data_IF_510875741769
#
_entry.id   IF_510875741769
#
_cell.length_a   1.000
_cell.length_b   1.000
_cell.length_c   1.000
_cell.angle_alpha   90.00
_cell.angle_beta   90.00
_cell.angle_gamma   90.00
#
_symmetry.space_group_name_H-M   'P 1'
#
loop_
_entity.id
_entity.type
_entity.pdbx_description
1 polymer ?
#
# COMPACT_ATOMS: atom_id res chain seq x y z
N UNK A 1 -44.40 -23.69 -5.96
CA UNK A 1 -44.06 -21.90 -5.32
C UNK A 1 -42.56 -22.26 -4.95
N UNK A 2 -42.75 -23.41 -3.57
CA UNK A 2 -41.48 -23.47 -2.75
C UNK A 2 -39.91 -23.59 -3.78
N UNK A 3 -40.09 -24.27 -4.52
CA UNK A 3 -38.94 -24.30 -5.71
C UNK A 3 -38.71 -23.31 -6.41
N UNK A 4 -40.07 -22.21 -6.62
CA UNK A 4 -39.70 -21.02 -7.33
C UNK A 4 -38.67 -19.71 -6.34
N UNK A 5 -38.91 -19.73 -5.45
CA UNK A 5 -38.90 -19.06 -3.82
C UNK A 5 -37.57 -19.49 -3.85
N UNK A 6 -36.83 -20.97 -3.85
CA UNK A 6 -35.23 -21.68 -3.71
C UNK A 6 -34.80 -20.52 -4.85
N UNK A 7 -34.70 -20.94 -5.94
CA UNK A 7 -34.45 -20.69 -7.12
C UNK A 7 -34.00 -19.16 -7.34
N UNK A 8 -35.30 -18.85 -7.00
CA UNK A 8 -34.45 -17.01 -7.10
C UNK A 8 -33.59 -16.58 -6.36
N UNK A 9 -33.71 -17.15 -4.79
CA UNK A 9 -32.53 -17.08 -3.68
C UNK A 9 -31.83 -17.60 -4.03
N UNK A 10 -31.01 -18.62 -5.01
CA UNK A 10 -29.70 -19.23 -5.29
C UNK A 10 -29.38 -18.46 -6.45
N UNK A 11 -30.56 -17.49 -7.43
CA UNK A 11 -29.77 -16.70 -8.52
C UNK A 11 -29.15 -15.33 -7.85
N UNK A 12 -29.97 -14.78 -6.73
CA UNK A 12 -29.43 -13.93 -5.99
C UNK A 12 -28.30 -13.91 -5.21
N UNK A 13 -28.37 -15.10 -4.69
CA UNK A 13 -27.05 -15.50 -4.03
C UNK A 13 -25.76 -15.63 -4.85
N UNK A 14 -25.88 -15.93 -6.05
CA UNK A 14 -25.00 -16.51 -7.12
C UNK A 14 -24.52 -15.68 -7.77
N UNK A 15 -25.27 -14.18 -8.13
CA UNK A 15 -25.09 -12.98 -8.62
C UNK A 15 -24.26 -11.59 -7.64
N UNK A 16 -24.56 -12.27 -6.36
CA UNK A 16 -23.92 -11.12 -5.63
C UNK A 16 -22.44 -12.20 -5.67
N UNK A 17 -22.01 -13.49 -5.27
CA UNK A 17 -21.37 -14.21 -5.00
C UNK A 17 -19.96 -13.69 -6.36
N UNK A 18 -20.79 -13.57 -7.39
CA UNK A 18 -20.28 -13.14 -8.83
C UNK A 18 -19.49 -11.99 -8.55
N UNK A 19 -20.35 -10.78 -8.28
CA UNK A 19 -19.64 -9.45 -7.83
C UNK A 19 -18.67 -9.44 -6.90
N UNK A 20 -18.68 -10.34 -5.74
CA UNK A 20 -17.76 -10.13 -4.93
C UNK A 20 -16.59 -10.49 -5.37
N UNK A 21 -16.48 -11.87 -5.68
CA UNK A 21 -15.48 -12.10 -6.48
C UNK A 21 -14.46 -11.43 -7.32
N UNK A 22 -15.52 -11.29 -8.51
CA UNK A 22 -15.08 -9.96 -9.27
C UNK A 22 -14.30 -8.65 -8.60
N UNK A 23 -14.93 -8.29 -7.96
CA UNK A 23 -14.17 -7.03 -6.97
C UNK A 23 -13.20 -7.25 -6.24
N UNK A 24 -12.86 -8.31 -6.12
CA UNK A 24 -11.45 -8.77 -4.50
C UNK A 24 -10.28 -9.60 -5.66
N UNK A 25 -10.48 -9.36 -6.41
CA UNK A 25 -9.59 -10.34 -7.34
C UNK A 25 -8.30 -10.66 -6.99
N UNK A 26 -7.27 -9.67 -5.90
CA UNK A 26 -6.44 -10.35 -5.27
C UNK A 26 -6.57 -11.13 -3.78
N UNK A 27 -7.26 -11.03 -3.32
CA UNK A 27 -8.00 -12.14 -2.46
C UNK A 27 -9.46 -12.52 -2.05
N UNK A 28 -9.80 -12.94 -3.28
CA UNK A 28 -11.52 -13.56 -3.19
C UNK A 28 -11.60 -13.94 -1.95
N UNK A 29 -10.98 -15.10 -1.57
CA UNK A 29 -11.30 -15.67 -0.36
C UNK A 29 -11.68 -15.38 1.08
N UNK A 30 -10.59 -14.15 1.30
CA UNK A 30 -10.76 -13.21 2.68
C UNK A 30 -11.81 -12.47 1.75
N UNK A 31 -12.18 -11.79 1.08
CA UNK A 31 -14.05 -11.74 0.84
C UNK A 31 -14.84 -12.16 1.16
N UNK A 32 -15.21 -13.75 0.59
CA UNK A 32 -16.25 -14.13 0.83
C UNK A 32 -16.30 -15.13 2.26
N UNK A 33 -15.19 -15.06 2.74
CA UNK A 33 -15.17 -15.71 4.41
C UNK A 33 -15.71 -14.11 5.73
N UNK A 34 -16.06 -13.07 4.40
CA UNK A 34 -15.81 -11.82 5.57
C UNK A 34 -17.73 -11.98 6.41
N UNK A 35 -17.86 -11.45 7.39
CA UNK A 35 -19.34 -11.51 7.88
C UNK A 35 -19.70 -10.27 6.95
N UNK A 36 -19.97 -8.75 6.93
CA UNK A 36 -20.48 -8.18 5.68
C UNK A 36 -20.40 -8.80 4.42
N UNK A 37 -19.69 -9.65 3.89
CA UNK A 37 -20.23 -10.38 2.59
C UNK A 37 -21.07 -11.05 2.46
N UNK A 38 -20.94 -12.04 4.30
CA UNK A 38 -22.53 -12.52 3.84
C UNK A 38 -23.61 -11.97 4.40
N UNK A 39 -23.80 -10.76 4.57
CA UNK A 39 -24.94 -9.97 4.65
C UNK A 39 -24.78 -9.50 3.74
N UNK A 40 -23.75 -9.75 2.54
CA UNK A 40 -24.27 -8.70 1.06
C UNK A 40 -24.91 -9.48 0.17
N UNK A 41 -24.72 -11.14 0.74
CA UNK A 41 -25.08 -12.60 -0.15
C UNK A 41 -26.19 -12.30 0.44
N UNK A 42 -26.73 -12.52 1.39
CA UNK A 42 -28.30 -12.42 2.75
C UNK A 42 -29.43 -11.00 1.87
N UNK A 43 -28.88 -9.70 1.77
CA UNK A 43 -29.35 -8.72 0.73
C UNK A 43 -29.91 -8.77 -0.48
N UNK A 44 -28.92 -9.24 -1.22
CA UNK A 44 -29.57 -9.98 -2.56
C UNK A 44 -30.42 -10.96 -2.64
N UNK A 45 -29.94 -12.44 -2.16
CA UNK A 45 -30.71 -13.28 -1.83
C UNK A 45 -32.32 -13.19 -1.88
N UNK A 46 -32.40 -12.10 -0.63
CA UNK A 46 -33.83 -11.99 0.04
C UNK A 46 -34.91 -10.97 -0.51
N UNK A 47 -33.42 -10.06 -1.53
CA UNK A 47 -34.41 -8.71 -2.52
C UNK A 47 -34.65 -9.85 -3.79
N UNK A 48 -34.03 -10.60 -3.90
CA UNK A 48 -34.66 -11.45 -4.97
C UNK A 48 -36.14 -12.19 -4.71
N UNK A 49 -36.26 -13.11 -3.54
CA UNK A 49 -36.94 -13.13 -3.11
C UNK A 49 -38.41 -12.48 -2.95
N UNK A 50 -38.01 -11.23 -2.29
CA UNK A 50 -39.28 -10.06 -2.26
C UNK A 50 -39.63 -9.67 -3.98
N UNK A 51 -38.59 -9.31 -4.73
CA UNK A 51 -39.29 -9.41 -5.45
C UNK A 51 -40.47 -10.46 -6.35
N UNK A 52 -39.55 -11.91 -6.29
CA UNK A 52 -40.36 -12.82 -6.54
C UNK A 52 -42.22 -12.98 -6.07
N UNK A 53 -42.05 -13.02 -5.01
CA UNK A 53 -43.47 -12.34 -3.45
C UNK A 53 -44.20 -11.45 -4.02
N UNK A 54 -43.49 -10.24 -4.42
CA UNK A 54 -44.05 -9.06 -5.08
C UNK A 54 -44.69 -9.17 -6.39
N UNK A 55 -44.19 -9.88 -7.72
CA UNK A 55 -44.28 -10.26 -8.88
C UNK A 55 -45.36 -11.09 -8.50
N UNK A 56 -45.76 -12.23 -7.77
CA UNK A 56 -46.29 -13.34 -7.70
C UNK A 56 -47.81 -12.45 -7.01
N UNK A 57 -47.63 -11.91 -5.85
CA UNK A 57 -48.84 -10.68 -5.50
C UNK A 57 -49.98 -10.25 -6.39
N UNK A 58 -49.21 -9.31 -7.69
CA UNK A 58 -49.26 -8.70 -8.19
C UNK A 58 -49.93 -9.07 -9.51
N UNK A 59 -50.08 -10.16 -9.47
CA UNK A 59 -50.17 -11.24 -10.93
C UNK A 59 -49.25 -11.32 -12.27
N UNK A 60 -48.16 -10.45 -11.96
CA UNK A 60 -47.47 -9.67 -13.31
C UNK A 60 -46.68 -10.62 -13.97
N UNK A 61 -47.46 -11.30 -15.02
CA UNK A 61 -47.02 -12.22 -16.18
C UNK A 61 -45.68 -12.35 -17.20
N UNK A 62 -45.58 -10.61 -17.12
CA UNK A 62 -44.05 -10.11 -18.51
C UNK A 62 -44.79 -10.58 -19.65
N UNK A 63 -45.44 -11.20 -20.19
CA UNK A 63 -46.47 -11.51 -21.39
C UNK A 63 -46.15 -12.56 -21.73
N UNK A 64 -46.02 -13.78 -20.47
CA UNK A 64 -45.73 -14.81 -20.64
C UNK A 64 -47.48 -15.60 -20.55
N UNK A 65 -47.37 -17.00 -21.28
CA UNK A 65 -48.59 -17.37 -20.57
C UNK A 65 -48.58 -18.90 -20.75
N UNK A 66 -48.98 -19.58 -19.99
CA UNK A 66 -49.36 -20.96 -19.10
C UNK A 66 -47.73 -21.71 -18.49
N UNK A 67 -46.95 -22.50 -18.55
CA UNK A 67 -45.89 -22.96 -17.95
C UNK A 67 -45.04 -22.01 -17.37
N UNK A 68 -45.03 -21.55 -18.89
CA UNK A 68 -43.85 -20.44 -18.64
C UNK A 68 -44.09 -19.24 -17.99
N UNK A 69 -44.96 -18.52 -17.27
CA UNK A 69 -45.22 -17.61 -16.47
C UNK A 69 -44.29 -17.90 -15.46
N UNK A 70 -44.17 -18.97 -14.79
CA UNK A 70 -43.34 -19.00 -13.41
C UNK A 70 -42.07 -19.14 -13.71
N UNK A 71 -41.25 -19.76 -14.76
CA UNK A 71 -40.14 -19.66 -14.73
C UNK A 71 -39.96 -17.92 -15.60
N UNK A 72 -40.43 -17.22 -16.01
CA UNK A 72 -39.97 -15.98 -16.72
C UNK A 72 -40.26 -14.98 -15.44
N UNK A 73 -41.32 -15.16 -14.37
CA UNK A 73 -41.60 -14.40 -12.71
C UNK A 73 -39.97 -14.56 -11.70
N UNK A 74 -39.55 -16.02 -12.09
CA UNK A 74 -38.01 -16.10 -11.35
C UNK A 74 -36.81 -15.42 -11.98
N UNK A 75 -37.10 -15.53 -13.05
CA UNK A 75 -35.64 -15.09 -13.75
C UNK A 75 -36.19 -13.48 -13.67
N UNK A 76 -36.81 -12.81 -13.94
CA UNK A 76 -36.84 -11.46 -14.01
C UNK A 76 -37.22 -11.16 -12.74
N UNK A 77 -37.53 -11.75 -11.49
CA UNK A 77 -37.50 -11.19 -9.78
C UNK A 77 -35.96 -11.67 -9.23
N UNK A 78 -35.09 -12.55 -10.67
CA UNK A 78 -34.11 -12.92 -9.79
C UNK A 78 -32.48 -11.99 -10.45
N UNK A 79 -32.98 -11.62 -11.62
CA UNK A 79 -32.03 -10.63 -12.26
C UNK A 79 -32.36 -9.08 -12.03
N UNK A 80 -34.00 -8.98 -11.89
CA UNK A 80 -34.46 -7.71 -11.88
C UNK A 80 -34.13 -7.20 -10.74
N UNK A 81 -34.10 -7.68 -9.45
CA UNK A 81 -33.61 -6.94 -8.00
C UNK A 81 -32.03 -6.60 -8.49
N UNK A 82 -31.29 -7.55 -8.68
CA UNK A 82 -29.94 -6.91 -9.02
C UNK A 82 -30.03 -5.38 -9.59
N UNK A 83 -30.54 -5.28 -10.62
CA UNK A 83 -30.71 -4.52 -11.32
C UNK A 83 -31.27 -3.42 -10.57
N UNK A 84 -32.22 -3.47 -9.78
CA UNK A 84 -32.71 -2.72 -9.06
C UNK A 84 -31.97 -2.15 -7.63
N UNK A 85 -31.31 -2.90 -7.31
CA UNK A 85 -30.21 -2.45 -6.04
C UNK A 85 -28.86 -1.64 -6.78
N UNK A 86 -28.69 -2.10 -8.63
CA UNK A 86 -27.69 -1.08 -8.92
C UNK A 86 -28.38 -0.20 -9.17
N UNK A 87 -29.30 0.43 -9.16
CA UNK A 87 -29.74 1.77 -9.49
C UNK A 87 -29.15 2.83 -9.08
N UNK A 88 -29.08 3.74 -9.46
CA UNK A 88 -28.98 5.25 -8.73
C UNK A 88 -30.07 5.98 -9.02
N UNK A 89 -30.63 6.43 -8.31
CA UNK A 89 -31.91 7.93 -8.95
C UNK A 89 -31.46 9.14 -8.71
N UNK A 90 -30.27 9.41 -8.02
CA UNK A 90 -29.86 10.59 -8.36
C UNK A 90 -28.22 10.49 -7.66
N UNK A 91 -27.09 11.16 -8.37
CA UNK A 91 -26.13 11.03 -7.63
C UNK A 91 -25.51 12.70 -7.43
N UNK A 92 -24.90 12.75 -6.08
CA UNK A 92 -24.36 13.82 -5.49
C UNK A 92 -23.00 13.99 -5.85
N UNK A 93 -22.49 14.46 -5.67
CA UNK A 93 -21.22 15.10 -5.41
C UNK A 93 -20.86 15.84 -4.06
N UNK A 94 -20.13 14.88 -3.66
CA UNK A 94 -19.41 15.33 -2.26
C UNK A 94 -17.84 15.17 -2.38
N UNK A 95 -17.02 16.64 -2.19
CA UNK A 95 -15.38 17.00 -2.40
C UNK A 95 -15.53 16.63 -3.81
N UNK A 96 -14.32 15.11 -4.13
CA UNK A 96 -14.19 14.54 -5.29
C UNK A 96 -14.79 13.41 -5.32
N UNK A 97 -15.73 13.02 -4.77
CA UNK A 97 -16.37 11.89 -4.73
C UNK A 97 -17.80 11.90 -5.07
N UNK A 98 -18.29 11.24 -6.71
CA UNK A 98 -19.57 10.96 -6.75
C UNK A 98 -20.55 9.76 -6.11
N UNK A 99 -21.38 10.16 -4.64
CA UNK A 99 -22.21 9.11 -4.34
C UNK A 99 -23.55 9.14 -5.03
N UNK A 100 -24.12 7.74 -5.40
CA UNK A 100 -25.41 7.65 -6.04
C UNK A 100 -26.24 7.12 -4.75
N UNK A 101 -27.35 7.90 -5.06
CA UNK A 101 -28.31 8.48 -4.28
C UNK A 101 -29.59 7.24 -4.75
N UNK A 102 -29.73 6.34 -3.76
CA UNK A 102 -31.06 5.26 -4.00
C UNK A 102 -30.62 4.18 -3.95
N UNK A 103 -31.28 3.05 -4.29
CA UNK A 103 -31.13 1.49 -3.70
C UNK A 103 -29.86 1.09 -3.56
N UNK A 104 -29.02 1.73 -4.63
CA UNK A 104 -27.54 1.19 -4.68
C UNK A 104 -26.70 1.86 -3.00
N UNK A 105 -27.14 2.58 -2.63
CA UNK A 105 -26.36 3.49 -1.07
C UNK A 105 -26.46 2.17 -0.34
N UNK A 106 -27.39 1.43 0.00
CA UNK A 106 -27.31 0.11 0.81
C UNK A 106 -26.13 -0.66 0.68
N UNK A 107 -25.90 -1.30 -1.09
CA UNK A 107 -25.15 -2.40 -1.32
C UNK A 107 -23.44 -1.80 -0.89
N UNK A 108 -23.62 -0.08 -0.97
CA UNK A 108 -22.31 0.58 -1.23
C UNK A 108 -21.97 0.58 0.28
N UNK A 109 -22.91 0.84 1.28
CA UNK A 109 -22.34 0.50 2.99
C UNK A 109 -21.72 -0.72 3.13
N UNK A 110 -22.41 -1.75 2.95
CA UNK A 110 -22.12 -3.13 3.01
C UNK A 110 -21.05 -3.62 2.16
N UNK A 111 -20.78 -2.88 1.30
CA UNK A 111 -19.45 -3.17 0.28
C UNK A 111 -18.22 -2.81 0.98
N UNK A 112 -18.38 -1.61 1.42
CA UNK A 112 -17.49 -0.65 1.88
C UNK A 112 -16.81 -1.66 3.62
N UNK A 113 -17.69 -1.71 3.91
CA UNK A 113 -17.18 -2.93 5.20
C UNK A 113 -16.59 -3.85 4.84
N UNK A 114 -16.89 -4.60 3.69
CA UNK A 114 -16.70 -5.47 3.33
C UNK A 114 -14.91 -5.49 3.15
N UNK A 115 -14.74 -4.37 2.03
CA UNK A 115 -13.68 -3.63 1.87
C UNK A 115 -12.70 -3.62 3.11
N UNK A 116 -13.10 -2.75 4.30
CA UNK A 116 -12.53 -2.52 5.35
C UNK A 116 -12.10 -4.24 6.23
N UNK A 117 -12.87 -5.04 6.30
CA UNK A 117 -12.80 -6.40 6.76
C UNK A 117 -11.76 -6.93 5.71
N UNK A 118 -11.53 -6.88 4.88
CA UNK A 118 -10.48 -7.53 3.93
C UNK A 118 -9.44 -6.56 4.06
N UNK A 119 -9.36 -5.58 4.10
CA UNK A 119 -8.12 -4.71 4.18
C UNK A 119 -7.39 -5.06 5.74
N UNK A 120 -8.42 -5.27 6.93
CA UNK A 120 -7.84 -5.49 8.16
C UNK A 120 -6.96 -6.93 7.69
N UNK A 121 -7.68 -8.10 7.29
CA UNK A 121 -7.13 -9.25 6.96
C UNK A 121 -5.47 -8.91 6.18
N UNK A 122 -5.95 -8.55 5.03
CA UNK A 122 -4.76 -8.18 4.13
C UNK A 122 -3.34 -7.79 5.10
N UNK A 123 -3.53 -6.62 6.17
CA UNK A 123 -3.07 -5.58 6.68
C UNK A 123 -2.16 -6.58 7.99
N UNK A 124 -2.72 -7.48 8.57
CA UNK A 124 -2.04 -8.35 9.27
C UNK A 124 -1.24 -9.29 8.31
N UNK A 125 -1.39 -9.58 7.26
CA UNK A 125 -0.51 -10.69 6.48
C UNK A 125 0.66 -9.53 5.82
N UNK A 126 0.36 -8.46 5.36
CA UNK A 126 1.58 -7.64 4.83
C UNK A 126 2.68 -7.35 6.05
N UNK A 127 1.73 -6.82 7.17
CA UNK A 127 2.62 -6.38 8.39
C UNK A 127 3.72 -7.34 8.72
N UNK A 128 3.35 -8.80 9.36
CA UNK A 128 3.79 -9.91 9.21
C UNK A 128 5.04 -10.34 8.17
N UNK A 129 4.95 -10.08 6.95
CA UNK A 129 5.68 -10.65 5.69
C UNK A 129 6.35 -9.23 5.62
N UNK A 130 6.07 -7.72 5.66
CA UNK A 130 7.19 -7.06 6.14
C UNK A 130 8.40 -6.71 7.24
N UNK A 131 7.42 -7.40 8.33
CA UNK A 131 8.45 -7.59 9.37
C UNK A 131 9.51 -8.78 9.11
N UNK A 132 9.19 -9.73 8.78
CA UNK A 132 9.94 -10.88 7.94
C UNK A 132 11.22 -9.95 7.32
N UNK A 133 10.69 -9.50 6.07
CA UNK A 133 11.56 -9.11 5.41
C UNK A 133 12.20 -8.21 5.43
N UNK A 134 12.13 -6.69 6.17
CA UNK A 134 12.48 -5.77 6.66
C UNK A 134 12.94 -5.64 8.02
N UNK A 135 13.39 -7.02 8.21
CA UNK A 135 14.03 -7.24 9.93
C UNK A 135 15.23 -6.70 9.92
N UNK A 136 15.98 -5.97 10.64
CA UNK A 136 17.28 -5.22 10.94
C UNK A 136 17.55 -4.60 9.55
N UNK A 137 16.79 -4.31 9.14
CA UNK A 137 17.20 -3.24 7.74
C UNK A 137 17.23 -2.36 8.46
N UNK A 138 18.55 -1.45 8.34
CA UNK A 138 19.04 0.13 8.93
C UNK A 138 18.33 1.04 7.82
N UNK A 139 17.38 1.96 8.23
CA UNK A 139 16.77 2.40 7.56
C UNK A 139 17.19 4.15 7.18
N UNK A 140 18.30 4.71 7.88
CA UNK A 140 18.70 5.71 7.94
C UNK A 140 19.77 6.00 6.93
N UNK A 141 20.55 4.56 6.59
CA UNK A 141 21.62 4.53 5.86
C UNK A 141 20.94 3.86 4.46
N UNK A 142 20.11 2.93 4.37
CA UNK A 142 19.74 1.91 3.87
C UNK A 142 18.04 2.89 2.60
N UNK A 143 17.39 3.67 3.25
CA UNK A 143 15.93 3.74 2.73
C UNK A 143 16.49 4.33 1.30
N UNK A 144 17.26 5.45 0.74
CA UNK A 144 17.35 5.25 -0.50
C UNK A 144 18.09 4.58 -1.19
N UNK A 145 19.15 3.51 -1.21
CA UNK A 145 19.68 2.72 -1.52
C UNK A 145 18.99 1.54 -1.89
N UNK A 146 17.51 1.21 -1.00
CA UNK A 146 16.63 0.18 -1.58
C UNK A 146 15.67 0.77 -2.02
N UNK A 147 15.09 2.49 -2.01
CA UNK A 147 14.38 3.01 -2.92
C UNK A 147 15.01 2.67 -4.64
N UNK A 148 16.20 3.29 -4.31
CA UNK A 148 16.95 3.58 -6.44
C UNK A 148 17.55 2.21 -6.75
N UNK A 149 17.39 1.49 -5.96
CA UNK A 149 17.73 0.04 -6.59
C UNK A 149 16.18 -0.75 -7.00
N UNK A 150 15.03 -0.61 -5.96
CA UNK A 150 13.80 -1.23 -6.69
C UNK A 150 13.02 -0.21 -8.14
N UNK A 151 13.33 1.31 -7.91
CA UNK A 151 13.36 1.91 -9.11
C UNK A 151 14.10 1.52 -10.48
N UNK A 152 15.21 0.98 -10.34
CA UNK A 152 16.06 0.87 -11.52
C UNK A 152 16.14 -0.90 -11.68
N UNK A 153 15.76 -1.75 -10.28
CA UNK A 153 15.33 -3.19 -11.14
C UNK A 153 14.00 -3.36 -11.77
N UNK A 154 12.88 -2.23 -11.99
CA UNK A 154 11.85 -2.53 -12.14
C UNK A 154 11.57 -1.35 -13.16
N UNK A 155 11.34 -1.40 -14.58
CA UNK A 155 11.38 -0.64 -15.67
C UNK A 155 10.17 0.14 -16.19
N UNK A 156 9.52 0.67 -15.22
CA UNK A 156 7.90 0.77 -15.26
C UNK A 156 7.32 1.71 -14.09
N UNK A 157 8.11 2.32 -13.16
CA UNK A 157 7.55 3.14 -12.51
C UNK A 157 7.17 4.40 -12.89
N UNK A 158 5.80 4.88 -12.52
CA UNK A 158 5.60 6.45 -13.11
C UNK A 158 6.17 7.08 -12.39
N UNK A 159 6.18 8.66 -12.77
CA UNK A 159 7.04 9.71 -11.83
C UNK A 159 5.84 9.80 -10.50
N UNK A 160 4.57 9.61 -10.23
CA UNK A 160 3.52 9.64 -9.86
C UNK A 160 4.32 8.76 -8.16
N UNK A 161 4.18 7.62 -8.75
CA UNK A 161 4.99 6.27 -7.77
C UNK A 161 5.97 6.66 -7.17
N UNK A 162 7.46 7.50 -8.08
CA UNK A 162 8.43 7.33 -7.80
C UNK A 162 8.75 8.67 -6.63
N UNK A 163 7.28 9.63 -6.33
CA UNK A 163 7.30 10.77 -5.79
C UNK A 163 6.60 10.52 -4.77
N UNK A 164 5.99 9.47 -4.33
CA UNK A 164 5.20 8.69 -3.18
C UNK A 164 5.86 8.39 -2.28
N UNK A 165 6.68 7.63 -2.77
CA UNK A 165 8.14 7.02 -1.78
C UNK A 165 8.87 8.00 -1.32
N UNK A 166 9.56 8.76 -2.42
CA UNK A 166 10.11 10.24 -2.19
C UNK A 166 9.47 11.08 -1.02
N UNK A 167 8.54 10.92 -0.96
CA UNK A 167 7.57 12.03 0.09
C UNK A 167 7.53 10.89 1.72
N UNK A 168 7.29 9.73 1.10
CA UNK A 168 7.22 9.00 2.33
C UNK A 168 8.72 9.10 3.21
N UNK A 169 9.76 8.85 2.32
CA UNK A 169 11.07 8.70 2.57
C UNK A 169 11.52 10.20 3.75
N UNK A 170 10.86 11.03 3.05
CA UNK A 170 11.17 12.64 3.50
C UNK A 170 10.81 12.69 4.67
N UNK A 171 9.30 12.19 5.00
CA UNK A 171 8.00 12.36 6.44
C UNK A 171 8.78 11.30 6.81
N UNK A 172 9.29 10.33 6.96
CA UNK A 172 9.86 9.29 8.31
C UNK A 172 11.27 9.78 8.54
N UNK A 173 11.95 10.57 7.89
CA UNK A 173 13.28 11.78 8.50
C UNK A 173 12.52 12.68 9.08
N UNK A 174 11.36 13.21 9.16
CA UNK A 174 10.86 14.78 9.35
C UNK A 174 9.94 14.77 10.19
N UNK A 175 9.81 16.03 10.88
CA UNK A 175 8.14 16.36 11.55
C UNK A 175 8.32 15.37 12.95
N UNK A 176 7.12 14.66 12.99
CA UNK A 176 6.83 13.81 13.69
C UNK A 176 7.02 12.48 13.47
N UNK A 177 7.52 12.41 12.80
CA UNK A 177 7.80 10.63 12.42
C UNK A 177 9.51 10.51 12.31
N UNK A 178 10.24 11.62 12.27
CA UNK A 178 11.58 11.48 12.48
C UNK A 178 12.06 11.27 14.09
N UNK A 179 10.91 11.02 14.93
CA UNK A 179 11.42 10.45 16.59
C UNK A 179 11.17 8.41 16.47
N UNK A 180 10.36 8.36 15.11
CA UNK A 180 9.86 7.05 15.26
C UNK A 180 11.19 6.15 15.40
N UNK A 181 11.10 4.71 16.03
CA UNK A 181 12.49 4.06 15.87
C UNK A 181 12.67 3.69 14.74
N UNK A 182 14.51 3.35 14.50
CA UNK A 182 14.45 3.01 13.19
C UNK A 182 14.29 1.92 12.29
N UNK A 183 14.26 0.84 13.18
CA UNK A 183 13.29 -0.40 12.37
C UNK A 183 11.63 -0.43 12.23
N UNK A 184 10.97 0.48 12.81
CA UNK A 184 9.61 1.14 12.66
C UNK A 184 9.72 1.91 11.21
N UNK A 185 10.48 2.89 11.18
CA UNK A 185 10.70 3.49 9.47
C UNK A 185 11.08 2.29 8.35
N UNK A 186 11.62 1.57 8.61
CA UNK A 186 12.09 0.52 7.89
C UNK A 186 11.06 -0.47 7.64
N UNK A 187 10.00 -0.69 8.67
CA UNK A 187 8.67 -1.33 8.36
C UNK A 187 7.53 -0.25 7.89
N UNK A 188 7.34 0.62 7.85
CA UNK A 188 6.41 1.87 7.23
C UNK A 188 7.10 1.94 5.40
N UNK A 189 8.77 1.78 5.19
CA UNK A 189 8.96 2.12 4.19
C UNK A 189 9.00 0.56 3.35
N UNK A 190 8.94 -0.43 3.99
CA UNK A 190 8.75 -1.58 3.35
C UNK A 190 7.14 -2.08 2.91
N UNK A 191 6.04 -1.72 3.49
CA UNK A 191 4.92 -1.82 3.72
C UNK A 191 4.66 -0.70 2.51
N UNK A 192 5.29 0.29 1.96
CA UNK A 192 4.80 1.20 1.20
C UNK A 192 5.38 0.96 -0.38
N UNK A 193 6.93 0.22 0.08
CA UNK A 193 7.48 -0.47 -1.21
C UNK A 193 6.62 -1.89 -1.89
N UNK A 194 6.80 -2.54 -1.18
CA UNK A 194 5.59 -3.58 -1.04
C UNK A 194 4.33 -3.27 -2.14
N UNK A 195 3.50 -2.32 -1.75
CA UNK A 195 2.61 -1.70 -2.45
C UNK A 195 2.78 -1.79 -4.23
N UNK A 196 3.73 -1.16 -4.23
CA UNK A 196 4.43 -1.12 -5.47
C UNK A 196 4.87 -2.02 -6.07
N UNK A 197 5.90 -2.65 -5.55
CA UNK A 197 6.69 -3.97 -6.06
C UNK A 197 6.53 -5.28 -5.51
N UNK A 198 5.72 -5.74 -5.12
CA UNK A 198 5.37 -6.55 -4.37
C UNK A 198 6.32 -7.37 -3.21
N UNK A 199 5.59 -8.37 -2.54
CA UNK A 199 6.69 -8.98 -1.34
C UNK A 199 7.96 -9.46 -2.26
N UNK A 200 7.63 -10.01 -3.15
CA UNK A 200 9.10 -11.52 -3.45
C UNK A 200 10.11 -10.35 -3.97
N UNK A 201 9.60 -9.86 -4.79
CA UNK A 201 10.56 -8.22 -5.26
C UNK A 201 11.58 -7.64 -4.00
N UNK A 202 10.46 -6.86 -3.13
CA UNK A 202 11.06 -6.65 -1.73
C UNK A 202 11.45 -7.56 -1.32
N UNK A 203 11.61 -8.26 -0.85
CA UNK A 203 12.87 -9.30 -0.26
C UNK A 203 13.72 -9.27 -0.85
N UNK A 204 13.63 -10.18 -2.87
CA UNK A 204 15.26 -10.30 -3.27
C UNK A 204 15.88 -8.85 -3.31
N UNK A 205 15.09 -7.60 -3.19
CA UNK A 205 15.65 -6.23 -3.21
C UNK A 205 16.68 -6.41 -1.71
N UNK A 206 15.81 -6.61 -0.67
CA UNK A 206 16.60 -6.54 0.67
C UNK A 206 17.50 -7.32 1.19
N UNK A 207 17.53 -8.46 0.47
CA UNK A 207 17.97 -9.68 0.78
C UNK A 207 19.95 -8.95 0.23
N UNK A 208 19.54 -8.41 -0.96
CA UNK A 208 20.67 -8.58 -1.99
C UNK A 208 21.61 -7.43 -1.27
N UNK A 209 20.84 -6.02 -0.68
CA UNK A 209 21.58 -4.94 -0.01
C UNK A 209 21.94 -5.26 1.19
N UNK A 210 21.67 -6.44 1.67
CA UNK A 210 21.96 -6.49 3.03
C UNK A 210 23.54 -6.76 3.28
N UNK A 211 24.32 -7.70 3.10
CA UNK A 211 25.18 -7.41 3.21
C UNK A 211 26.24 -5.94 2.69
N UNK A 212 25.74 -4.84 2.23
CA UNK A 212 26.26 -3.82 1.67
C UNK A 212 26.18 -2.88 2.82
N UNK A 213 25.13 -3.19 3.90
CA UNK A 213 25.25 -2.91 5.54
C UNK A 213 25.78 -3.59 6.27
N UNK A 214 25.81 -4.43 6.07
CA UNK A 214 26.22 -5.26 7.40
C UNK A 214 27.80 -4.53 7.29
N UNK A 215 28.59 -4.21 6.61
CA UNK A 215 29.66 -3.48 6.81
C UNK A 215 30.13 -2.22 7.13
N UNK A 216 30.73 -2.08 8.00
CA UNK A 216 30.97 -0.78 8.19
C UNK A 216 31.22 -0.05 7.26
N UNK A 217 30.47 1.49 6.93
CA UNK A 217 30.97 2.33 5.42
C UNK A 217 32.42 2.61 5.80
N UNK A 218 32.56 2.81 4.92
CA UNK A 218 34.33 3.14 4.75
C UNK A 218 34.47 4.69 5.43
N UNK A 219 35.96 4.43 5.83
CA UNK A 219 35.69 5.74 7.01
C UNK A 219 36.22 7.01 6.03
N UNK A 220 36.79 6.61 5.16
CA UNK A 220 36.40 7.62 3.75
C UNK A 220 35.06 8.60 3.80
N UNK A 221 34.26 7.46 3.38
CA UNK A 221 32.76 7.85 3.21
C UNK A 221 31.84 8.41 4.66
N UNK A 222 32.59 8.15 5.48
CA UNK A 222 32.04 8.49 6.86
C UNK A 222 32.26 10.07 6.92
N UNK A 223 33.91 10.31 6.42
CA UNK A 223 34.13 11.59 6.73
C UNK A 223 33.35 12.45 5.61
N UNK A 224 32.98 12.10 4.20
CA UNK A 224 32.32 13.07 3.23
C UNK A 224 31.42 13.09 3.91
N UNK A 225 30.60 12.12 4.22
CA UNK A 225 29.13 12.50 4.57
C UNK A 225 29.09 13.34 5.76
N UNK A 226 29.89 13.76 6.55
CA UNK A 226 30.15 14.56 7.58
C UNK A 226 30.17 15.95 7.28
N UNK A 227 31.16 16.14 6.13
CA UNK A 227 31.49 16.86 5.50
C UNK A 227 30.21 17.87 4.57
N UNK A 228 29.37 17.15 3.92
CA UNK A 228 28.48 16.92 3.20
C UNK A 228 27.08 17.69 4.18
N UNK A 229 26.90 17.40 5.13
CA UNK A 229 25.58 17.41 5.92
C UNK A 229 26.16 18.70 7.04
N UNK A 230 27.72 18.87 6.74
CA UNK A 230 27.81 20.03 7.76
C UNK A 230 28.57 21.49 7.04
N UNK A 231 28.97 21.34 5.52
CA UNK A 231 29.89 22.65 4.49
C UNK A 231 31.33 22.13 5.51
N UNK A 232 31.34 23.62 5.84
CA UNK A 232 33.05 23.67 6.15
C UNK A 232 33.10 24.08 7.73
N UNK A 233 33.57 22.10 8.13
CA UNK A 233 33.81 22.01 9.42
C UNK A 233 35.68 22.15 10.50
N UNK A 234 35.63 22.66 11.14
CA UNK A 234 37.23 22.26 12.14
C UNK A 234 37.82 21.34 11.93
N UNK A 235 38.24 20.68 12.47
CA UNK A 235 39.33 19.66 12.47
C UNK A 235 38.80 18.63 13.37
N UNK A 236 38.74 19.16 14.34
CA UNK A 236 38.78 18.41 15.47
C UNK A 236 36.87 18.54 15.79
N UNK A 237 36.13 18.75 15.61
CA UNK A 237 34.70 19.36 15.33
C UNK A 237 34.33 17.85 14.38
N UNK A 238 34.66 18.30 13.54
CA UNK A 238 34.50 16.98 12.32
C UNK A 238 34.78 15.59 12.78
N UNK A 239 36.29 15.78 13.47
CA UNK A 239 36.70 14.10 13.79
C UNK A 239 35.36 13.71 15.08
N UNK A 240 35.21 14.72 15.69
CA UNK A 240 34.26 14.28 16.99
C UNK A 240 32.89 14.15 16.01
N UNK A 241 32.51 14.24 15.22
CA UNK A 241 30.82 13.82 14.17
C UNK A 241 31.10 12.52 13.89
N UNK A 242 32.64 12.21 13.09
CA UNK A 242 32.68 11.17 12.68
C UNK A 242 33.09 9.97 13.57
N UNK A 243 33.03 10.06 14.38
CA UNK A 243 33.00 9.02 15.39
C UNK A 243 34.54 8.33 15.11
N UNK A 244 35.79 8.56 13.90
CA UNK A 244 36.60 8.07 13.41
C UNK A 244 37.37 8.09 14.80
N UNK A 245 38.64 6.89 15.06
CA UNK A 245 39.68 6.76 15.95
C UNK A 245 40.74 8.11 15.14
N UNK A 246 41.62 9.02 15.86
CA UNK A 246 42.25 10.03 15.57
C UNK A 246 43.08 9.55 14.57
N UNK A 247 43.67 8.35 14.97
CA UNK A 247 44.58 7.47 14.10
C UNK A 247 43.85 7.37 12.21
N UNK A 248 42.76 7.15 12.07
CA UNK A 248 42.23 6.14 11.25
C UNK A 248 41.55 7.72 10.42
N UNK A 249 41.13 8.51 11.27
CA UNK A 249 41.05 10.00 10.53
C UNK A 249 41.90 11.11 10.36
N UNK A 250 43.03 10.70 10.91
CA UNK A 250 44.18 11.30 10.16
C UNK A 250 44.83 10.93 8.59
N UNK A 251 44.79 9.57 8.87
CA UNK A 251 44.99 8.76 7.42
C UNK A 251 43.96 9.15 6.11
N UNK A 252 42.83 8.55 7.06
CA UNK A 252 41.57 8.82 5.70
C UNK A 252 41.83 10.57 5.47
N UNK A 253 41.85 11.54 5.74
CA UNK A 253 41.71 13.00 5.73
C UNK A 253 43.14 13.04 4.86
N UNK A 254 44.22 12.44 5.05
CA UNK A 254 44.88 12.59 4.50
C UNK A 254 45.13 12.44 3.06
N UNK A 255 44.33 10.84 2.88
CA UNK A 255 44.23 10.00 1.74
C UNK A 255 42.81 10.84 0.65
N UNK A 256 41.99 11.43 1.47
CA UNK A 256 41.37 12.45 1.05
C UNK A 256 41.58 14.14 0.43
N UNK A 257 42.60 14.63 0.95
CA UNK A 257 43.40 15.22 0.51
C UNK A 257 44.01 15.07 -0.93
N UNK A 258 44.99 14.48 -0.20
CA UNK A 258 45.79 13.85 -1.56
C UNK A 258 44.94 13.50 -2.64
N UNK A 259 43.96 13.04 -2.91
CA UNK A 259 43.16 12.82 -4.15
C UNK A 259 41.91 13.85 -4.26
N UNK A 260 42.38 15.32 -3.57
CA UNK A 260 42.02 16.51 -4.14
C UNK A 260 40.54 16.31 -3.87
N UNK A 261 39.22 15.61 -2.54
CA UNK A 261 38.24 15.54 -2.58
C UNK A 261 38.21 16.29 -1.59
N UNK A 262 38.85 16.79 -0.58
CA UNK A 262 39.02 17.61 -0.09
C UNK A 262 39.84 18.61 0.71
N UNK A 263 39.86 20.02 0.81
CA UNK A 263 40.72 20.90 1.39
C UNK A 263 40.62 21.36 2.64
N UNK A 264 41.89 21.61 3.15
CA UNK A 264 41.91 21.95 4.55
C UNK A 264 43.00 23.08 4.15
N UNK A 265 42.05 24.26 4.94
CA UNK A 265 42.77 25.94 4.78
C UNK A 265 42.48 26.19 6.52
N UNK A 266 43.88 26.87 6.51
CA UNK A 266 43.95 27.22 7.92
C UNK A 266 45.31 26.57 8.70
N UNK A 267 45.62 27.53 10.03
CA UNK A 267 47.35 27.30 10.45
C UNK A 267 47.08 25.79 12.02
N UNK A 268 48.07 26.01 12.35
CA UNK A 268 47.92 24.57 13.32
C UNK A 268 46.91 25.19 14.68
N UNK A 269 45.71 24.60 14.47
CA UNK A 269 44.91 24.56 15.74
C UNK A 269 43.30 25.43 15.01
N UNK A 270 43.49 26.05 13.73
CA UNK A 270 42.44 26.30 13.43
C UNK A 270 42.13 25.82 12.18
N UNK A 271 42.47 24.41 11.73
CA UNK A 271 41.91 23.73 10.69
C UNK A 271 40.68 23.70 9.77
N UNK A 272 40.19 23.99 9.02
CA UNK A 272 38.70 23.94 8.37
C UNK A 272 39.21 22.96 7.27
N UNK A 273 38.35 21.72 7.38
CA UNK A 273 37.80 21.35 5.98
C UNK A 273 36.84 21.16 5.51
N UNK A 274 36.76 21.39 4.13
CA UNK A 274 35.81 21.16 2.67
C UNK A 274 35.98 20.45 1.62
N UNK A 275 34.54 20.37 1.18
CA UNK A 275 34.71 19.91 0.32
C UNK A 275 35.89 20.24 -0.89
N UNK A 276 36.32 20.08 -1.80
CA UNK A 276 36.58 20.47 -3.18
C UNK A 276 35.81 21.08 -3.70
N UNK A 277 36.24 22.18 -4.04
CA UNK A 277 35.52 22.25 -5.24
C UNK A 277 33.54 23.24 -4.99
N UNK A 278 33.13 23.54 -3.78
CA UNK A 278 32.63 24.14 -2.93
C UNK A 278 33.36 25.40 -1.99
#
# INVERSE_FOLDING_TARGET
MWVSFLAVVLIGALVALAELVSRYRDNPAGALWSVPAAFYVGVNAGGAAAALWTVTQFGWTFGAAGESVTFTQVLVAGFGSGALFRSSLFNVTAGNQVIGVGPSAVLTVILSAADRAVDRGRARIRSRGVGEIMGGFPFERGADALFHYAVAALQNFTPAEVKVVEDRIASLRSGREATLPEQVKSYVLGLSLQALIGEKVLRELVESLRPAFEQAPPAEQVLLDALRANGKSELRKLQAMSGLQLFEFSRVLDGLVAAGRVAVDGGSGEEIASLAGT
#
